data_IF_903056669633
#
_entry.id   IF_903056669633
#
_cell.length_a   1.000
_cell.length_b   1.000
_cell.length_c   1.000
_cell.angle_alpha   90.00
_cell.angle_beta   90.00
_cell.angle_gamma   90.00
#
_symmetry.space_group_name_H-M   'P 1'
#
loop_
_entity.id
_entity.type
_entity.pdbx_description
1 polymer ?
#
# COMPACT_ATOMS: atom_id res chain seq x y z
N UNK A 1 -52.78 39.03 -18.44
CA UNK A 1 -52.47 38.02 -19.39
C UNK A 1 -50.94 37.67 -18.09
N UNK A 2 -50.87 37.44 -16.71
CA UNK A 2 -50.08 37.68 -15.99
C UNK A 2 -50.05 36.25 -14.51
N UNK A 3 -50.98 35.16 -15.02
CA UNK A 3 -51.26 34.42 -13.63
C UNK A 3 -50.42 32.91 -13.73
N UNK A 4 -49.64 33.05 -15.19
CA UNK A 4 -49.00 31.69 -15.42
C UNK A 4 -47.65 31.61 -14.60
N UNK A 5 -46.97 33.27 -14.64
CA UNK A 5 -45.74 33.35 -13.84
C UNK A 5 -45.62 32.99 -12.32
N UNK A 6 -46.61 33.41 -11.87
CA UNK A 6 -47.01 33.21 -10.31
C UNK A 6 -47.80 31.70 -10.37
N UNK A 7 -48.13 30.91 -10.84
CA UNK A 7 -48.83 29.61 -10.75
C UNK A 7 -46.90 28.79 -10.68
N UNK A 8 -46.41 28.89 -11.63
CA UNK A 8 -45.27 28.10 -12.08
C UNK A 8 -44.47 28.27 -10.92
N UNK A 9 -43.95 29.22 -10.49
CA UNK A 9 -43.41 29.46 -8.75
C UNK A 9 -43.58 29.13 -7.79
N UNK A 10 -44.98 29.02 -7.37
CA UNK A 10 -45.91 28.79 -6.30
C UNK A 10 -45.70 26.88 -6.96
N UNK A 11 -45.98 26.43 -8.02
CA UNK A 11 -46.03 24.68 -8.32
C UNK A 11 -44.11 24.08 -8.04
N UNK A 12 -43.28 24.84 -8.39
CA UNK A 12 -42.12 24.73 -8.07
C UNK A 12 -41.61 25.00 -6.95
N UNK A 13 -41.56 25.88 -6.24
CA UNK A 13 -41.63 25.53 -3.93
C UNK A 13 -43.06 24.28 -3.54
N UNK A 14 -43.81 24.29 -3.93
CA UNK A 14 -44.44 23.27 -3.23
C UNK A 14 -43.77 21.55 -3.74
N UNK A 15 -43.31 21.59 -5.02
CA UNK A 15 -42.89 20.32 -5.21
C UNK A 15 -41.23 20.41 -4.92
N UNK A 16 -40.43 21.33 -4.47
CA UNK A 16 -39.67 21.29 -3.09
C UNK A 16 -39.50 21.14 -1.92
N UNK A 17 -40.78 21.57 -1.32
CA UNK A 17 -41.15 21.05 0.42
C UNK A 17 -42.36 19.66 0.01
N UNK A 18 -42.26 19.48 -0.95
CA UNK A 18 -43.47 17.91 -1.12
C UNK A 18 -42.62 16.72 -0.95
N UNK A 19 -41.41 16.72 -1.68
CA UNK A 19 -40.43 16.04 -2.19
C UNK A 19 -39.75 15.41 -0.72
N UNK A 20 -40.25 14.02 -0.50
CA UNK A 20 -39.26 13.12 0.31
C UNK A 20 -38.26 13.30 -0.12
N UNK A 21 -37.15 13.47 1.12
CA UNK A 21 -35.57 12.95 0.84
C UNK A 21 -35.42 11.35 0.70
N UNK A 22 -34.70 11.01 -0.55
CA UNK A 22 -34.46 9.65 -0.67
C UNK A 22 -33.08 9.04 -0.05
N UNK A 23 -33.64 7.79 0.60
CA UNK A 23 -32.31 6.99 1.59
C UNK A 23 -31.46 7.04 0.94
N UNK A 24 -30.00 6.69 1.06
CA UNK A 24 -29.00 5.98 0.43
C UNK A 24 -29.47 4.76 -0.60
N UNK A 25 -29.71 4.16 0.17
CA UNK A 25 -30.32 2.58 -1.05
C UNK A 25 -31.55 3.04 -1.72
N UNK A 26 -32.05 3.93 -1.67
CA UNK A 26 -33.15 4.42 -2.79
C UNK A 26 -32.51 4.98 -3.98
N UNK A 27 -31.36 5.88 -3.72
CA UNK A 27 -30.25 7.04 -4.51
C UNK A 27 -29.73 6.06 -5.31
N UNK A 28 -29.01 4.78 -4.58
CA UNK A 28 -28.45 3.62 -5.10
C UNK A 28 -29.35 3.08 -6.30
N UNK A 29 -30.14 2.95 -5.86
CA UNK A 29 -31.17 2.02 -6.96
C UNK A 29 -31.58 3.07 -8.07
N UNK A 30 -31.20 4.25 -8.32
CA UNK A 30 -32.04 5.28 -8.77
C UNK A 30 -30.91 5.47 -9.92
N UNK A 31 -29.41 5.50 -9.43
CA UNK A 31 -28.25 5.16 -10.26
C UNK A 31 -28.00 4.18 -10.71
N UNK A 32 -28.50 2.71 -10.24
CA UNK A 32 -28.06 1.61 -10.90
C UNK A 32 -29.35 1.43 -12.23
N UNK A 33 -30.64 1.83 -12.01
CA UNK A 33 -31.32 2.13 -13.02
C UNK A 33 -30.96 2.77 -14.52
N UNK A 34 -30.81 4.27 -13.82
CA UNK A 34 -30.31 4.59 -14.81
C UNK A 34 -28.80 4.08 -16.04
N UNK A 35 -27.98 3.12 -14.85
CA UNK A 35 -26.65 2.55 -15.61
C UNK A 35 -27.18 1.43 -16.62
N UNK A 36 -28.46 1.38 -16.41
CA UNK A 36 -28.58 -0.52 -16.63
C UNK A 36 -29.58 0.01 -17.83
N UNK A 37 -30.19 1.35 -18.00
CA UNK A 37 -31.13 1.84 -19.07
C UNK A 37 -30.62 2.50 -19.84
N UNK A 38 -31.20 2.84 -21.22
CA UNK A 38 -30.77 3.86 -21.99
C UNK A 38 -31.72 5.21 -21.96
N UNK A 39 -31.61 5.50 -20.56
CA UNK A 39 -33.00 6.69 -20.09
C UNK A 39 -31.58 7.26 -19.62
N UNK A 40 -32.38 8.94 -20.59
CA UNK A 40 -31.90 9.93 -20.29
C UNK A 40 -32.31 10.77 -18.86
N UNK A 41 -30.84 11.39 -18.20
CA UNK A 41 -31.80 12.07 -16.65
C UNK A 41 -32.40 12.54 -15.95
N UNK A 42 -33.41 13.10 -17.68
CA UNK A 42 -34.49 13.59 -17.22
C UNK A 42 -35.87 12.80 -16.86
N UNK A 43 -35.20 11.15 -17.84
CA UNK A 43 -36.43 10.52 -17.78
C UNK A 43 -36.66 9.74 -16.47
N UNK A 44 -35.20 10.02 -16.12
CA UNK A 44 -34.76 8.91 -14.77
C UNK A 44 -35.30 9.59 -13.72
N UNK A 45 -35.11 11.15 -13.50
CA UNK A 45 -35.62 12.21 -12.91
C UNK A 45 -37.27 12.24 -12.51
N UNK A 46 -38.28 11.88 -13.66
CA UNK A 46 -39.53 11.64 -13.76
C UNK A 46 -39.65 10.56 -13.48
N UNK A 47 -38.99 9.04 -13.75
CA UNK A 47 -39.63 8.30 -13.55
C UNK A 47 -39.56 8.10 -11.72
N UNK A 48 -38.73 8.67 -11.32
CA UNK A 48 -38.60 8.48 -9.27
C UNK A 48 -38.76 9.82 -8.77
N UNK A 49 -39.77 10.29 -9.34
CA UNK A 49 -39.86 11.89 -8.63
C UNK A 49 -38.70 12.49 -8.30
N UNK A 50 -37.65 12.80 -8.63
CA UNK A 50 -36.19 13.70 -8.14
C UNK A 50 -36.28 14.67 -9.34
N UNK A 51 -35.37 15.22 -8.77
CA UNK A 51 -34.77 16.79 -9.74
C UNK A 51 -33.88 15.98 -10.51
N UNK A 52 -33.64 16.38 -12.07
CA UNK A 52 -32.95 16.23 -12.50
C UNK A 52 -30.95 16.49 -11.84
N UNK A 53 -30.93 17.51 -11.80
CA UNK A 53 -29.88 18.25 -10.44
C UNK A 53 -29.40 16.59 -9.17
N UNK A 54 -30.14 15.76 -8.90
CA UNK A 54 -30.03 14.70 -8.35
C UNK A 54 -29.72 13.85 -8.41
N UNK A 55 -30.57 13.38 -9.68
CA UNK A 55 -29.71 12.36 -10.63
C UNK A 55 -28.50 12.30 -11.04
N UNK A 56 -27.98 13.48 -11.42
CA UNK A 56 -26.94 13.71 -12.28
C UNK A 56 -25.65 13.99 -11.06
N UNK A 57 -25.92 14.43 -9.96
CA UNK A 57 -25.12 14.34 -8.69
C UNK A 57 -24.94 13.34 -8.22
N UNK A 58 -25.68 12.26 -8.14
CA UNK A 58 -25.66 10.83 -7.39
C UNK A 58 -24.98 10.00 -9.00
N UNK A 59 -25.33 10.04 -9.82
CA UNK A 59 -24.53 9.33 -10.92
C UNK A 59 -22.92 9.44 -11.08
N UNK A 60 -22.54 11.02 -10.45
CA UNK A 60 -21.27 11.28 -10.58
C UNK A 60 -20.47 10.74 -9.07
N UNK A 61 -21.40 10.74 -8.35
CA UNK A 61 -20.75 10.17 -6.98
C UNK A 61 -20.85 8.77 -7.12
N UNK A 62 -21.27 7.90 -7.24
CA UNK A 62 -21.63 6.56 -8.08
C UNK A 62 -20.17 6.50 -8.62
N UNK A 63 -20.13 6.62 -9.80
CA UNK A 63 -18.88 7.09 -10.98
C UNK A 63 -17.18 6.83 -9.95
N UNK A 64 -17.46 8.05 -9.02
CA UNK A 64 -16.27 8.57 -8.67
C UNK A 64 -15.88 7.24 -7.40
N UNK A 65 -17.31 6.37 -6.47
CA UNK A 65 -16.91 6.13 -5.03
C UNK A 65 -17.64 4.80 -5.39
N UNK A 66 -18.15 4.45 -6.27
CA UNK A 66 -18.62 3.27 -6.45
C UNK A 66 -19.94 3.07 -5.47
N UNK A 67 -20.10 2.00 -5.19
CA UNK A 67 -21.65 2.04 -4.18
C UNK A 67 -21.39 2.41 -2.59
N UNK A 68 -19.76 2.42 -2.17
CA UNK A 68 -19.50 2.78 -1.08
C UNK A 68 -19.57 4.28 -1.01
N UNK A 69 -19.62 4.95 -1.72
CA UNK A 69 -19.91 6.83 -1.95
C UNK A 69 -21.37 6.77 -1.19
N UNK A 70 -22.58 5.73 -1.22
CA UNK A 70 -23.53 5.86 -0.67
C UNK A 70 -24.03 5.08 0.77
N UNK A 71 -22.71 4.46 0.70
CA UNK A 71 -23.28 3.38 2.21
C UNK A 71 -22.27 3.91 3.30
N UNK A 72 -21.20 4.54 2.94
CA UNK A 72 -20.07 5.38 3.93
C UNK A 72 -19.70 6.88 3.65
N UNK A 73 -20.12 7.25 5.23
CA UNK A 73 -19.53 9.00 5.34
C UNK A 73 -18.46 9.07 5.05
N UNK A 74 -18.09 10.21 3.91
CA UNK A 74 -16.48 10.74 3.96
C UNK A 74 -15.46 10.22 4.96
N UNK A 75 -15.66 10.67 5.39
CA UNK A 75 -15.12 10.67 7.02
C UNK A 75 -14.51 9.48 6.85
N UNK A 76 -15.53 8.17 7.28
CA UNK A 76 -15.09 6.92 7.47
C UNK A 76 -14.28 6.47 6.18
N UNK A 77 -14.48 6.85 5.13
CA UNK A 77 -13.59 6.37 3.79
C UNK A 77 -11.98 7.31 4.00
N UNK A 78 -12.00 8.31 4.09
CA UNK A 78 -10.60 8.71 4.63
C UNK A 78 -10.11 8.26 5.70
N UNK A 79 -10.48 7.98 6.69
CA UNK A 79 -9.64 7.52 7.79
C UNK A 79 -9.46 5.93 7.84
N UNK A 80 -10.17 5.25 7.23
CA UNK A 80 -9.93 3.90 6.44
C UNK A 80 -8.76 3.80 5.27
N UNK A 81 -8.76 4.70 4.50
CA UNK A 81 -7.59 4.72 3.49
C UNK A 81 -6.25 5.22 4.01
N UNK A 82 -6.20 6.32 5.16
CA UNK A 82 -5.57 6.81 6.09
C UNK A 82 -5.12 5.38 6.88
N UNK A 83 -5.41 4.76 7.44
CA UNK A 83 -5.33 3.52 8.39
C UNK A 83 -4.44 2.49 7.30
N UNK A 84 -5.39 2.20 5.91
CA UNK A 84 -4.78 1.22 4.95
C UNK A 84 -3.13 1.24 4.53
N UNK A 85 -3.26 3.11 4.26
CA UNK A 85 -1.53 3.41 4.11
C UNK A 85 -0.94 3.38 4.52
N UNK A 86 -1.21 3.89 6.49
CA UNK A 86 -0.24 3.67 7.32
C UNK A 86 0.23 1.83 7.26
N UNK A 87 -0.97 0.94 7.18
CA UNK A 87 -0.41 -0.36 7.16
C UNK A 87 0.22 -0.82 6.15
N UNK A 88 -0.07 -0.52 5.11
CA UNK A 88 1.18 -0.95 3.62
C UNK A 88 1.99 0.22 4.21
N UNK A 89 2.43 0.94 4.78
CA UNK A 89 4.05 1.52 5.41
C UNK A 89 4.90 0.72 5.89
N UNK A 90 4.31 0.50 7.14
CA UNK A 90 4.66 -0.82 7.62
C UNK A 90 4.79 -1.91 7.45
N UNK A 91 4.27 -2.58 6.48
CA UNK A 91 4.37 -3.64 5.99
C UNK A 91 5.39 -4.20 4.68
N UNK A 92 5.20 -2.94 4.24
CA UNK A 92 6.52 -2.66 3.67
C UNK A 92 8.04 -2.48 4.50
N UNK A 93 8.24 -1.65 5.59
CA UNK A 93 9.49 -1.54 6.75
C UNK A 93 10.01 -2.62 7.08
N UNK A 94 8.66 -3.41 7.76
CA UNK A 94 8.71 -4.51 8.10
C UNK A 94 9.16 -5.91 7.19
N UNK A 95 8.73 -5.76 5.36
CA UNK A 95 9.40 -6.70 4.80
C UNK A 95 11.00 -6.50 4.11
N UNK A 96 11.07 -5.07 4.27
CA UNK A 96 12.45 -4.58 4.70
C UNK A 96 13.35 -5.00 5.08
N UNK A 97 13.29 -5.35 6.76
CA UNK A 97 13.67 -5.44 7.98
C UNK A 97 14.23 -7.12 7.89
N UNK A 98 12.94 -7.84 7.70
CA UNK A 98 12.78 -9.69 7.22
C UNK A 98 13.70 -9.38 6.13
N UNK A 99 13.76 -8.82 4.82
CA UNK A 99 14.83 -9.04 3.95
C UNK A 99 16.05 -9.02 4.12
N UNK A 100 16.64 -7.59 4.83
CA UNK A 100 17.85 -7.64 5.79
C UNK A 100 18.38 -8.85 6.53
N UNK A 101 17.66 -9.00 7.62
CA UNK A 101 17.53 -10.39 8.51
C UNK A 101 18.07 -11.37 7.63
N UNK A 102 17.20 -11.92 6.29
CA UNK A 102 17.36 -13.24 5.68
C UNK A 102 19.07 -13.22 4.86
N UNK A 103 18.96 -12.23 4.72
CA UNK A 103 20.16 -12.14 3.86
C UNK A 103 21.16 -12.08 4.86
N UNK A 104 21.22 -11.96 5.71
CA UNK A 104 22.68 -11.67 7.17
C UNK A 104 22.85 -13.13 7.39
N UNK A 105 21.60 -13.57 7.60
CA UNK A 105 21.70 -15.30 8.17
C UNK A 105 22.15 -15.98 6.88
N UNK A 106 21.55 -15.98 6.05
CA UNK A 106 22.22 -16.28 4.28
C UNK A 106 23.77 -16.61 4.86
N UNK A 107 24.27 -15.78 4.57
CA UNK A 107 25.55 -15.38 4.20
C UNK A 107 26.47 -15.73 5.92
N UNK A 108 25.79 -15.61 6.91
CA UNK A 108 26.03 -16.15 8.12
C UNK A 108 26.26 -17.56 8.03
N UNK A 109 25.40 -18.08 7.73
CA UNK A 109 25.63 -19.73 7.23
C UNK A 109 26.75 -19.98 6.79
N UNK A 110 26.45 -19.31 5.65
CA UNK A 110 28.22 -19.37 4.23
C UNK A 110 28.57 -19.24 5.14
N UNK A 111 29.16 -18.12 5.36
CA UNK A 111 31.06 -18.31 6.46
C UNK A 111 31.01 -18.95 7.09
N UNK A 112 30.33 -19.46 8.44
CA UNK A 112 30.32 -20.70 9.23
C UNK A 112 30.75 -21.89 8.46
N UNK A 113 30.07 -22.47 7.68
CA UNK A 113 30.24 -23.55 7.11
C UNK A 113 31.72 -23.50 5.99
N UNK A 114 31.85 -22.42 5.46
CA UNK A 114 33.24 -21.87 5.17
C UNK A 114 34.78 -22.36 6.04
N UNK A 115 34.14 -21.43 7.44
CA UNK A 115 35.45 -21.42 8.32
C UNK A 115 35.39 -23.08 9.14
N UNK A 116 34.42 -23.62 8.81
CA UNK A 116 34.66 -24.66 9.07
C UNK A 116 35.69 -25.71 7.90
N UNK A 117 35.53 -25.71 6.89
CA UNK A 117 36.38 -26.04 5.67
C UNK A 117 37.80 -25.28 5.96
N UNK A 118 38.01 -24.32 6.22
CA UNK A 118 38.89 -23.52 6.34
C UNK A 118 39.98 -24.26 7.46
N UNK A 119 39.12 -24.22 8.67
CA UNK A 119 39.77 -24.70 9.90
C UNK A 119 40.34 -26.02 9.87
N UNK A 120 39.52 -27.20 9.13
CA UNK A 120 40.20 -28.71 9.07
C UNK A 120 41.49 -28.39 7.87
N UNK A 121 41.57 -27.71 7.12
CA UNK A 121 42.34 -27.66 6.09
C UNK A 121 43.59 -27.33 6.54
N UNK A 122 43.96 -26.11 7.24
CA UNK A 122 44.92 -25.00 8.29
C UNK A 122 45.63 -25.63 9.37
N UNK A 123 44.52 -26.45 10.18
CA UNK A 123 45.15 -27.38 11.10
C UNK A 123 44.97 -25.84 12.66
N UNK A 124 46.07 -26.01 13.26
CA UNK A 124 46.45 -25.59 14.30
C UNK A 124 46.52 -24.04 14.47
N UNK A 125 45.59 -23.09 14.00
CA UNK A 125 45.91 -21.79 14.00
C UNK A 125 44.77 -20.93 14.88
N UNK A 126 44.83 -19.42 15.05
CA UNK A 126 44.20 -18.87 16.03
C UNK A 126 42.47 -18.70 15.42
N UNK A 127 41.63 -18.84 15.86
CA UNK A 127 40.35 -18.41 15.15
C UNK A 127 40.10 -17.28 14.34
N UNK A 128 41.02 -16.04 14.63
CA UNK A 128 41.09 -15.04 14.30
C UNK A 128 41.46 -15.03 13.30
N UNK A 129 42.75 -15.89 13.26
CA UNK A 129 43.35 -16.09 11.64
C UNK A 129 42.42 -16.80 10.78
N UNK A 130 41.75 -17.82 10.74
CA UNK A 130 40.96 -19.07 10.12
C UNK A 130 39.70 -17.65 9.91
N UNK A 131 39.16 -16.95 10.43
CA UNK A 131 38.51 -15.88 10.20
C UNK A 131 38.85 -15.44 9.41
N UNK A 132 40.03 -14.64 8.95
CA UNK A 132 40.45 -13.69 8.08
C UNK A 132 40.95 -14.65 6.88
N UNK A 133 41.42 -15.82 6.74
CA UNK A 133 41.25 -16.46 5.51
C UNK A 133 39.61 -17.10 4.86
N UNK A 134 38.95 -17.54 6.36
CA UNK A 134 37.69 -17.23 5.29
C UNK A 134 37.22 -16.20 4.56
N UNK A 135 37.18 -14.67 5.43
CA UNK A 135 36.70 -13.96 4.74
C UNK A 135 37.56 -13.58 3.20
N UNK A 136 38.64 -13.87 3.06
CA UNK A 136 39.48 -13.69 2.29
C UNK A 136 38.98 -14.67 1.06
N UNK A 137 38.75 -15.67 1.22
CA UNK A 137 38.20 -16.75 -0.30
C UNK A 137 37.08 -16.09 0.12
N UNK A 138 35.92 -15.64 0.31
CA UNK A 138 34.50 -15.48 0.43
C UNK A 138 34.74 -14.07 0.03
N UNK A 139 35.39 -13.22 -0.16
CA UNK A 139 35.86 -11.46 -0.43
C UNK A 139 36.03 -12.32 -2.05
N UNK A 140 37.03 -13.06 -2.41
CA UNK A 140 37.21 -13.19 -3.81
C UNK A 140 36.01 -14.05 -4.42
N UNK A 141 34.83 -14.44 -3.87
CA UNK A 141 33.47 -15.06 -4.55
C UNK A 141 32.77 -13.77 -4.47
N UNK A 142 32.97 -12.78 -4.06
CA UNK A 142 32.63 -11.40 -4.42
C UNK A 142 31.65 -11.15 -3.58
N UNK A 143 31.65 -11.82 -2.03
CA UNK A 143 30.47 -11.41 -0.69
C UNK A 143 31.15 -10.11 -0.30
N UNK A 144 30.53 -9.13 0.15
CA UNK A 144 30.78 -8.21 1.08
C UNK A 144 31.64 -8.21 2.27
N UNK A 145 32.83 -7.70 2.38
CA UNK A 145 33.82 -7.47 3.37
C UNK A 145 33.45 -7.28 4.61
N UNK A 146 32.39 -5.80 4.51
CA UNK A 146 32.18 -5.52 6.08
C UNK A 146 30.99 -6.12 6.58
N UNK A 147 29.82 -7.11 5.41
CA UNK A 147 29.55 -7.93 6.22
C UNK A 147 29.89 -9.32 6.59
N UNK A 148 31.01 -10.09 5.97
CA UNK A 148 31.43 -10.92 6.51
C UNK A 148 32.14 -10.64 7.78
N UNK A 149 32.82 -9.71 7.99
CA UNK A 149 33.80 -9.54 9.00
C UNK A 149 32.53 -9.04 9.93
N UNK A 150 32.08 -8.62 10.10
CA UNK A 150 29.86 -8.42 10.91
C UNK A 150 29.83 -10.03 11.50
N UNK A 151 29.61 -10.52 10.47
CA UNK A 151 28.85 -11.92 10.56
C UNK A 151 30.07 -12.87 11.26
N UNK A 152 31.40 -12.41 11.33
CA UNK A 152 32.52 -13.89 11.80
C UNK A 152 32.43 -13.03 13.07
N UNK A 153 32.23 -11.73 13.28
CA UNK A 153 32.42 -11.01 14.69
C UNK A 153 33.91 -10.82 15.05
N UNK A 154 34.44 -10.50 13.84
CA UNK A 154 36.06 -9.89 14.04
C UNK A 154 36.03 -8.60 13.55
N UNK A 155 37.34 -7.93 14.17
CA UNK A 155 37.56 -6.62 13.73
C UNK A 155 37.66 -6.43 12.18
N UNK A 156 36.85 -5.57 11.75
CA UNK A 156 37.47 -4.67 9.99
C UNK A 156 38.67 -4.15 9.76
N UNK A 157 39.41 -3.54 11.06
CA UNK A 157 40.66 -3.01 10.99
C UNK A 157 41.12 -4.28 11.03
N UNK A 158 41.17 -5.08 11.66
CA UNK A 158 42.40 -5.96 12.07
C UNK A 158 42.86 -6.79 11.26
N UNK A 159 41.53 -7.24 10.01
CA UNK A 159 41.18 -7.90 8.80
C UNK A 159 42.37 -7.04 7.94
N UNK A 160 42.04 -5.83 7.65
CA UNK A 160 42.73 -5.18 6.82
C UNK A 160 44.57 -4.87 7.23
N UNK A 161 44.64 -5.09 8.45
CA UNK A 161 45.86 -4.82 8.69
C UNK A 161 46.73 -6.17 8.36
N UNK A 162 45.83 -7.15 8.98
CA UNK A 162 46.45 -8.41 8.36
C UNK A 162 46.59 -8.91 6.42
N UNK A 163 45.48 -8.57 5.92
CA UNK A 163 45.55 -8.35 4.22
C UNK A 163 46.30 -7.68 3.60
N UNK A 164 46.61 -6.25 4.06
CA UNK A 164 48.41 -5.48 3.90
C UNK A 164 49.60 -6.27 4.05
N UNK A 165 49.66 -6.70 4.97
CA UNK A 165 50.92 -7.55 5.67
C UNK A 165 50.76 -9.31 4.78
N UNK A 166 50.11 -9.22 3.76
CA UNK A 166 50.12 -10.44 3.24
C UNK A 166 51.09 -10.34 1.63
N UNK A 167 51.11 -8.59 1.18
CA UNK A 167 51.77 -8.26 -0.01
C UNK A 167 53.01 -8.20 0.43
#
# INVERSE_FOLDING_TARGET
MGVDGVEFLVRKEVDSLTKRRKTPEEKLAIVEAYLQTDLTYQEVADKYDVTYANVYAWVKKYQQQGRDGFIKPSNLQEAETESDLAETQRLKEYKKTLLLEKKFLEVQRIALMRKGVVRQRVGRLDDELICFMTIYELAEEGYNLSLLTRVLEVSSLRYYIWLLGQN
#
